data_IF_957025397598
#
_entry.id   IF_957025397598
#
_cell.length_a   1.000
_cell.length_b   1.000
_cell.length_c   1.000
_cell.angle_alpha   90.00
_cell.angle_beta   90.00
_cell.angle_gamma   90.00
#
_symmetry.space_group_name_H-M   'P 1'
#
loop_
_entity.id
_entity.type
_entity.pdbx_description
1 polymer ?
#
# COMPACT_ATOMS: atom_id res chain seq x y z
N UNK A 1 15.37 11.77 17.05
CA UNK A 1 15.89 10.94 16.23
C UNK A 1 16.86 11.43 15.35
N UNK A 2 17.87 10.83 15.20
CA UNK A 2 18.35 11.36 13.55
C UNK A 2 18.13 10.94 12.39
N UNK A 3 18.70 11.13 11.50
CA UNK A 3 18.29 11.17 10.08
C UNK A 3 18.51 9.39 9.30
N UNK A 4 19.70 8.49 10.10
CA UNK A 4 20.26 7.28 10.00
C UNK A 4 18.89 6.50 10.68
N UNK A 5 18.61 6.73 12.01
CA UNK A 5 17.45 5.82 12.50
C UNK A 5 16.18 6.27 11.67
N UNK A 6 15.74 7.14 11.52
CA UNK A 6 14.57 7.66 10.52
C UNK A 6 14.67 6.78 9.67
N UNK A 7 15.66 6.88 8.47
CA UNK A 7 16.06 5.83 7.60
C UNK A 7 15.81 4.50 7.76
N UNK A 8 16.26 4.09 8.97
CA UNK A 8 15.25 2.73 9.09
C UNK A 8 13.85 2.34 9.44
N UNK A 9 13.26 3.48 9.84
CA UNK A 9 12.16 2.89 10.38
C UNK A 9 10.94 3.13 8.52
N UNK A 10 12.05 4.12 7.50
CA UNK A 10 10.97 4.44 6.29
C UNK A 10 11.60 2.87 5.48
N UNK A 11 12.93 1.93 5.40
CA UNK A 11 12.89 0.93 5.29
C UNK A 11 12.00 -0.56 6.27
N UNK A 12 11.98 -0.48 7.22
CA UNK A 12 11.11 -1.20 7.45
C UNK A 12 9.13 -0.92 7.62
N UNK A 13 9.20 0.06 7.48
CA UNK A 13 7.48 -0.03 6.98
C UNK A 13 7.26 -0.55 5.38
N UNK A 14 8.34 0.33 4.87
CA UNK A 14 8.21 -0.04 3.30
C UNK A 14 8.19 -1.92 2.77
N UNK A 15 9.09 -2.11 3.43
CA UNK A 15 9.08 -3.76 3.16
C UNK A 15 8.30 -4.31 3.76
N UNK A 16 7.85 -3.95 5.16
CA UNK A 16 6.77 -4.68 5.61
C UNK A 16 5.31 -4.29 4.58
N UNK A 17 4.84 -3.07 4.49
CA UNK A 17 3.79 -2.64 3.39
C UNK A 17 3.46 -3.76 1.92
N UNK A 18 5.20 -3.29 1.31
CA UNK A 18 5.40 -4.16 0.15
C UNK A 18 5.14 -5.83 -0.02
N UNK A 19 5.98 -6.44 1.34
CA UNK A 19 5.41 -7.77 1.53
C UNK A 19 4.12 -8.60 1.72
N UNK A 20 2.97 -7.89 2.61
CA UNK A 20 2.04 -7.83 2.96
C UNK A 20 1.13 -7.47 1.33
N UNK A 21 1.06 -6.56 0.82
CA UNK A 21 0.37 -6.20 -0.44
C UNK A 21 1.14 -7.54 -1.29
N UNK A 22 1.80 -7.82 -1.66
CA UNK A 22 2.26 -9.06 -2.47
C UNK A 22 1.83 -10.37 -2.09
N UNK A 23 2.47 -10.30 -1.27
CA UNK A 23 1.31 -12.07 -0.66
C UNK A 23 -0.46 -12.43 -0.58
N UNK A 24 -0.74 -10.97 -0.15
CA UNK A 24 -2.24 -10.92 -0.20
C UNK A 24 -3.10 -11.39 -2.03
N UNK A 25 -2.26 -10.79 -2.57
CA UNK A 25 -2.47 -11.04 -3.96
C UNK A 25 -2.67 -12.06 -4.60
N UNK A 26 -1.26 -12.82 -3.99
CA UNK A 26 -1.71 -14.31 -3.81
C UNK A 26 -2.80 -14.94 -3.68
N UNK A 27 -3.25 -14.58 -2.33
CA UNK A 27 -4.47 -15.07 -2.00
C UNK A 27 -5.42 -15.02 -2.11
N UNK A 28 -5.79 -14.08 -2.93
CA UNK A 28 -7.06 -13.37 -3.15
C UNK A 28 -7.16 -13.45 -4.43
N UNK A 29 -6.47 -13.05 -5.44
CA UNK A 29 -7.13 -13.05 -6.95
C UNK A 29 -6.14 -14.23 -7.65
N UNK A 30 -5.10 -14.84 -7.24
CA UNK A 30 -4.50 -15.50 -7.99
C UNK A 30 -3.58 -15.20 -9.18
N UNK A 31 -2.51 -16.20 -9.67
CA UNK A 31 -1.60 -14.97 -10.91
C UNK A 31 -2.35 -14.67 -12.24
N UNK A 32 -3.69 -14.61 -12.34
CA UNK A 32 -3.84 -14.39 -13.55
C UNK A 32 -5.43 -13.39 -12.96
N UNK A 33 -5.85 -13.29 -12.07
CA UNK A 33 -6.64 -12.20 -11.54
C UNK A 33 -6.75 -11.06 -11.24
N UNK A 34 -7.68 -9.83 -11.84
CA UNK A 34 -7.36 -8.92 -11.76
C UNK A 34 -7.28 -8.68 -10.29
N UNK A 35 -6.27 -7.77 -9.62
CA UNK A 35 -6.14 -7.99 -8.30
C UNK A 35 -6.69 -6.42 -7.47
N UNK A 36 -7.53 -5.67 -8.47
CA UNK A 36 -8.06 -4.69 -8.26
C UNK A 36 -9.76 -4.84 -8.18
N UNK A 37 -10.15 -6.07 -8.82
CA UNK A 37 -11.45 -6.51 -9.25
C UNK A 37 -12.71 -6.18 -7.98
N UNK A 38 -11.90 -6.08 -6.55
CA UNK A 38 -13.15 -5.76 -5.71
C UNK A 38 -14.03 -4.30 -5.47
N UNK A 39 -12.53 -3.56 -6.25
CA UNK A 39 -12.57 -2.39 -6.09
C UNK A 39 -14.00 -1.93 -7.71
N UNK A 40 -13.46 -2.56 -8.31
CA UNK A 40 -14.59 -2.92 -9.63
C UNK A 40 -15.99 -3.15 -9.43
N UNK A 41 -16.07 -4.03 -8.48
CA UNK A 41 -17.07 -4.82 -8.39
C UNK A 41 -17.83 -4.01 -7.22
N UNK A 42 -17.65 -3.33 -6.41
CA UNK A 42 -18.21 -2.13 -5.10
C UNK A 42 -18.37 -0.81 -5.91
N UNK A 43 -17.95 -0.10 -7.04
CA UNK A 43 -17.98 0.90 -8.12
C UNK A 43 -19.36 0.18 -8.61
N UNK A 44 -19.51 -0.74 -9.08
CA UNK A 44 -20.24 -1.12 -10.20
C UNK A 44 -21.88 -0.72 -9.11
N UNK A 45 -21.78 -1.30 -8.01
CA UNK A 45 -22.59 -1.84 -7.10
C UNK A 45 -23.60 -0.43 -6.62
N UNK A 46 -22.37 0.83 -6.42
CA UNK A 46 -22.78 2.40 -5.64
C UNK A 46 -22.65 3.23 -6.68
N UNK A 47 -22.44 2.70 -7.89
CA UNK A 47 -22.20 4.12 -9.00
C UNK A 47 -21.40 4.87 -8.64
N UNK A 48 -19.92 4.38 -8.04
CA UNK A 48 -19.13 5.23 -7.80
C UNK A 48 -17.71 5.23 -8.81
N UNK A 49 -16.52 5.32 -9.01
CA UNK A 49 -15.53 5.05 -9.24
C UNK A 49 -14.70 4.38 -8.72
N UNK A 50 -13.95 3.53 -9.46
CA UNK A 50 -13.02 2.00 -8.06
C UNK A 50 -12.13 2.94 -7.27
N UNK A 51 -11.40 4.36 -8.03
CA UNK A 51 -10.58 5.17 -7.07
C UNK A 51 -11.46 5.44 -5.79
N UNK A 52 -12.76 6.24 -6.29
CA UNK A 52 -13.68 6.86 -5.00
C UNK A 52 -13.95 5.52 -3.73
N UNK A 53 -14.23 4.50 -4.44
CA UNK A 53 -14.29 3.39 -3.33
C UNK A 53 -13.33 2.87 -2.92
N UNK A 54 -11.60 2.96 -3.23
CA UNK A 54 -10.82 2.49 -2.84
C UNK A 54 -10.50 3.90 -1.36
N UNK A 55 -10.95 5.28 -1.76
CA UNK A 55 -10.81 6.16 -0.65
C UNK A 55 -11.81 5.93 0.32
N UNK A 56 -12.99 5.98 -0.07
CA UNK A 56 -13.70 5.71 1.15
C UNK A 56 -13.70 4.21 2.02
N UNK A 57 -12.86 3.42 1.44
CA UNK A 57 -12.46 2.06 2.26
C UNK A 57 -11.41 2.63 3.07
N UNK A 58 -10.75 3.34 2.66
CA UNK A 58 -9.66 4.27 3.43
C UNK A 58 -9.96 5.13 4.47
N UNK A 59 -10.82 5.63 4.73
CA UNK A 59 -11.41 6.41 5.73
C UNK A 59 -11.59 5.71 6.73
N UNK A 60 -12.16 4.08 6.65
CA UNK A 60 -11.63 3.40 8.04
C UNK A 60 -10.74 3.35 8.73
N UNK A 61 -9.46 2.92 8.01
CA UNK A 61 -8.43 3.12 8.03
C UNK A 61 -7.84 4.61 8.96
N UNK A 62 -8.14 5.14 8.55
CA UNK A 62 -7.73 6.87 9.05
C UNK A 62 -8.40 7.11 10.67
N UNK A 63 -9.36 6.50 10.38
CA UNK A 63 -10.69 6.43 12.12
C UNK A 63 -9.92 5.55 12.95
N UNK A 64 -9.29 4.07 12.44
CA UNK A 64 -8.71 3.34 13.09
C UNK A 64 -7.54 3.69 14.10
N UNK A 65 -6.68 4.41 13.20
CA UNK A 65 -5.74 4.97 13.39
C UNK A 65 -5.51 6.34 14.75
N UNK A 66 -6.57 7.28 14.39
CA UNK A 66 -7.03 7.91 15.27
C UNK A 66 -7.35 7.38 16.88
N UNK A 67 -8.17 6.53 16.81
CA UNK A 67 -8.47 5.67 18.11
C UNK A 67 -7.55 5.23 18.29
N UNK A 68 -6.23 4.68 17.94
CA UNK A 68 -5.35 4.15 18.85
C UNK A 68 -4.70 5.61 19.31
N UNK A 69 -4.56 6.49 18.65
CA UNK A 69 -3.98 7.43 19.20
C UNK A 69 -4.93 8.19 20.51
N UNK A 70 -6.09 8.22 20.58
CA UNK A 70 -7.20 8.63 21.56
C UNK A 70 -6.94 7.91 23.10
N UNK A 71 -7.13 6.55 22.29
CA UNK A 71 -7.01 5.60 23.28
C UNK A 71 -5.23 5.22 24.16
N UNK A 72 -4.38 6.08 23.46
CA UNK A 72 -3.22 6.04 24.20
C UNK A 72 -1.88 4.71 24.35
N UNK A 73 -2.48 4.13 22.83
CA UNK A 73 -2.32 3.02 22.74
C UNK A 73 -0.86 3.04 22.42
N UNK A 74 -0.01 1.91 22.92
CA UNK A 74 1.66 1.87 22.46
C UNK A 74 2.37 0.82 21.96
N UNK A 75 1.42 -0.29 21.61
CA UNK A 75 1.78 -1.39 21.37
C UNK A 75 1.84 -1.31 19.67
N UNK A 76 3.49 -1.11 19.46
CA UNK A 76 4.15 -1.02 18.83
C UNK A 76 3.46 -2.27 17.05
N UNK A 77 3.29 -3.30 17.58
CA UNK A 77 2.96 -4.34 16.35
C UNK A 77 1.49 -3.60 15.94
N UNK A 78 0.17 -3.04 16.68
CA UNK A 78 -0.99 -2.63 16.33
C UNK A 78 -0.83 -1.50 15.67
N UNK A 79 0.41 -0.64 15.92
CA UNK A 79 0.54 0.33 15.49
C UNK A 79 0.69 0.39 13.94
N UNK A 80 1.93 -0.64 13.73
CA UNK A 80 2.44 -1.13 12.31
C UNK A 80 1.42 -1.99 11.73
N UNK A 81 0.19 -2.44 12.12
CA UNK A 81 -0.94 -3.00 11.42
C UNK A 81 -2.02 -1.62 10.88
N UNK A 82 -2.58 -1.19 11.81
CA UNK A 82 -2.72 -0.33 11.42
C UNK A 82 -2.50 0.79 10.11
N UNK A 83 -1.51 1.70 10.56
CA UNK A 83 -0.24 2.10 9.98
C UNK A 83 -0.43 1.40 8.55
N UNK A 84 0.29 0.66 8.62
CA UNK A 84 0.25 -0.13 7.41
C UNK A 84 -1.04 -0.38 6.73
N UNK A 85 -2.26 -1.01 7.31
CA UNK A 85 -3.48 -0.68 6.29
C UNK A 85 -3.78 0.50 5.48
N UNK A 86 -2.87 1.55 6.18
CA UNK A 86 -3.60 2.91 5.21
C UNK A 86 -2.58 3.11 4.69
N UNK A 87 -1.29 2.80 4.73
CA UNK A 87 -0.08 2.65 3.59
C UNK A 87 -0.92 2.40 2.38
N UNK A 88 -1.02 0.75 2.69
CA UNK A 88 -1.53 -0.56 1.59
C UNK A 88 -2.67 0.14 0.50
N UNK A 89 -3.68 1.03 1.66
CA UNK A 89 -5.02 1.54 1.01
C UNK A 89 -4.00 2.68 -0.50
N UNK A 90 -3.32 3.40 -0.08
CA UNK A 90 -2.76 4.61 -0.61
C UNK A 90 -2.20 3.80 -1.90
N UNK A 91 -1.15 2.76 -1.62
CA UNK A 91 -0.64 2.02 -3.02
C UNK A 91 -1.70 1.41 -4.03
N UNK A 92 -2.41 0.94 -3.60
CA UNK A 92 -3.89 0.16 -3.61
C UNK A 92 -4.16 1.18 -4.85
N UNK A 93 -4.55 2.46 -4.18
CA UNK A 93 -5.35 4.09 -5.05
C UNK A 93 -4.54 4.12 -5.99
N UNK A 94 -3.54 4.68 -5.64
CA UNK A 94 -2.40 4.77 -6.94
C UNK A 94 -2.39 3.40 -8.33
N UNK A 95 -2.63 2.33 -7.51
CA UNK A 95 -2.40 1.50 -8.77
C UNK A 95 -3.91 1.41 -9.53
N UNK A 96 -5.29 1.89 -9.09
CA UNK A 96 -6.44 1.86 -9.92
C UNK A 96 -6.19 3.52 -10.88
N UNK A 97 -5.26 4.61 -10.44
CA UNK A 97 -5.58 5.78 -10.71
C UNK A 97 -4.49 5.16 -12.38
N UNK A 98 -3.23 4.22 -11.96
CA UNK A 98 -2.22 3.92 -13.32
C UNK A 98 -3.05 3.19 -14.13
N UNK A 99 -4.55 2.15 -13.69
CA UNK A 99 -4.75 1.33 -15.06
C UNK A 99 -5.98 2.75 -15.24
N UNK A 100 -6.42 3.39 -14.85
CA UNK A 100 -7.21 4.81 -15.25
C UNK A 100 -6.60 5.55 -16.68
N UNK A 101 -5.60 5.78 -15.89
CA UNK A 101 -4.63 6.36 -17.61
C UNK A 101 -3.68 5.71 -18.06
N UNK A 102 -3.79 4.39 -18.19
CA UNK A 102 -3.39 3.64 -19.11
C UNK A 102 -1.77 3.84 -18.90
N UNK A 103 -1.10 3.97 -17.54
CA UNK A 103 -0.01 4.15 -17.26
C UNK A 103 1.08 2.51 -17.19
N UNK A 104 2.27 2.66 -17.75
CA UNK A 104 2.77 1.51 -18.19
C UNK A 104 4.57 1.23 -17.05
N UNK A 105 3.67 1.35 -16.03
CA UNK A 105 4.73 1.35 -14.83
C UNK A 105 6.18 0.11 -14.81
N UNK A 106 6.02 -0.97 -15.39
CA UNK A 106 6.92 -1.45 -16.07
C UNK A 106 7.87 -1.37 -16.66
N UNK A 107 7.17 -0.65 -18.05
CA UNK A 107 8.31 0.23 -18.98
C UNK A 107 8.68 1.57 -18.56
N UNK A 108 8.43 2.15 -17.17
CA UNK A 108 9.28 3.21 -16.88
C UNK A 108 10.33 2.50 -16.01
N UNK A 109 10.06 1.28 -15.13
CA UNK A 109 10.57 1.04 -14.01
C UNK A 109 12.16 0.16 -15.16
N UNK A 110 11.47 -0.25 -16.49
CA UNK A 110 13.01 -0.61 -17.10
C UNK A 110 13.77 0.00 -17.65
N UNK A 111 13.53 1.73 -18.03
CA UNK A 111 14.09 2.63 -18.17
C UNK A 111 14.63 3.22 -17.41
N UNK A 112 14.82 2.70 -15.70
CA UNK A 112 15.48 3.44 -15.31
C UNK A 112 14.42 4.69 -15.00
N UNK A 113 13.72 4.88 -14.78
CA UNK A 113 12.76 5.93 -14.84
C UNK A 113 12.14 6.07 -13.00
N UNK A 114 12.07 4.91 -12.34
CA UNK A 114 11.30 4.76 -11.18
C UNK A 114 12.56 4.60 -9.97
N UNK A 115 12.98 5.34 -9.21
CA UNK A 115 13.61 4.98 -8.60
C UNK A 115 13.66 3.79 -7.65
N UNK A 116 15.00 2.74 -7.29
CA UNK A 116 14.80 1.64 -6.21
C UNK A 116 14.82 2.16 -4.81
N UNK A 117 14.39 1.72 -4.13
CA UNK A 117 14.45 1.96 -2.80
C UNK A 117 16.05 1.46 -2.28
N UNK A 118 17.01 2.34 -2.08
CA UNK A 118 18.18 2.24 -1.49
C UNK A 118 18.47 1.04 -0.97
N UNK A 119 17.84 0.97 0.32
CA UNK A 119 18.06 0.20 1.40
C UNK A 119 17.96 -1.38 1.24
N UNK A 120 16.31 -1.66 0.34
CA UNK A 120 16.22 -3.12 -0.61
C UNK A 120 17.00 -3.50 -1.32
N UNK A 121 17.83 -2.89 -2.25
CA UNK A 121 18.93 -3.19 -2.88
C UNK A 121 20.14 -3.79 -2.05
N UNK A 122 20.35 -3.14 -1.40
CA UNK A 122 21.49 -3.84 -0.06
C UNK A 122 21.58 -5.03 0.16
N UNK A 123 19.99 -5.14 0.97
CA UNK A 123 19.77 -6.45 1.61
C UNK A 123 20.11 -7.61 0.50
N UNK A 124 19.56 -7.25 -0.45
CA UNK A 124 19.45 -8.57 -1.36
C UNK A 124 20.94 -9.13 -1.87
N UNK A 125 22.04 -8.26 -1.93
CA UNK A 125 23.07 -8.65 -2.61
C UNK A 125 23.90 -9.40 -1.53
N UNK A 126 23.25 -9.48 0.16
CA UNK A 126 23.57 -10.36 1.32
C UNK A 126 23.17 -11.48 1.32
#
# INVERSE_FOLDING_TARGET
MNNEKFNTVVKYMMNKCGNVLMRKGKEYAGENSDRLVSFKRAAGLTGETPTKVALSYMCKHVVSVYDLAERGVTDAALWDEKLGDLINYCILTRALIAEENGENLEAATSKGKIPELEGAVANEKK
#
